data_IF_871179518047
#
_entry.id   IF_871179518047
#
_cell.length_a   1.000
_cell.length_b   1.000
_cell.length_c   1.000
_cell.angle_alpha   90.00
_cell.angle_beta   90.00
_cell.angle_gamma   90.00
#
_symmetry.space_group_name_H-M   'P 1'
#
loop_
_entity.id
_entity.type
_entity.pdbx_description
1 polymer ?
#
# COMPACT_ATOMS: atom_id res chain seq x y z
N UNK A 1 25.23 -44.42 -41.81
CA UNK A 1 25.32 -43.26 -41.26
C UNK A 1 24.32 -42.02 -42.10
N UNK A 2 23.18 -42.12 -42.07
CA UNK A 2 22.96 -40.71 -43.08
C UNK A 2 21.03 -41.24 -42.18
N UNK A 3 20.79 -40.27 -40.81
CA UNK A 3 20.50 -39.42 -41.06
C UNK A 3 18.76 -39.13 -40.92
N UNK A 4 18.18 -39.52 -39.64
CA UNK A 4 17.19 -39.32 -39.13
C UNK A 4 17.05 -37.72 -38.77
N UNK A 5 16.54 -36.53 -39.93
CA UNK A 5 16.25 -35.58 -39.45
C UNK A 5 14.77 -35.01 -40.07
N UNK A 6 14.09 -34.84 -38.79
CA UNK A 6 12.80 -34.17 -38.57
C UNK A 6 12.21 -33.66 -39.82
N UNK A 7 10.68 -33.87 -40.43
CA UNK A 7 10.10 -33.32 -40.82
C UNK A 7 9.22 -32.63 -40.20
N UNK A 8 10.18 -31.22 -40.02
CA UNK A 8 9.20 -30.19 -39.31
C UNK A 8 8.15 -29.21 -40.26
N UNK A 9 6.85 -29.38 -39.65
CA UNK A 9 6.11 -28.78 -40.16
C UNK A 9 5.66 -27.56 -41.03
N UNK A 10 6.72 -27.36 -42.13
CA UNK A 10 6.24 -26.11 -42.86
C UNK A 10 5.10 -25.53 -43.02
N UNK A 11 4.26 -24.56 -42.09
CA UNK A 11 3.84 -23.59 -42.17
C UNK A 11 3.65 -23.00 -43.35
N UNK A 12 2.71 -23.37 -44.06
CA UNK A 12 1.95 -22.74 -45.19
C UNK A 12 0.96 -21.63 -45.09
N UNK A 13 1.35 -20.29 -44.71
CA UNK A 13 1.31 -18.85 -44.28
C UNK A 13 0.49 -18.19 -45.49
N UNK A 14 0.51 -18.99 -46.54
CA UNK A 14 0.38 -18.62 -47.86
C UNK A 14 -1.31 -19.20 -48.22
N UNK A 15 -1.35 -20.08 -47.52
CA UNK A 15 -2.56 -20.99 -48.05
C UNK A 15 -3.94 -20.62 -46.92
N UNK A 16 -3.25 -20.35 -45.74
CA UNK A 16 -4.24 -19.64 -44.45
C UNK A 16 -4.57 -18.18 -44.74
N UNK A 17 -3.94 -17.32 -45.59
CA UNK A 17 -4.48 -16.41 -45.67
C UNK A 17 -5.17 -16.09 -47.00
N UNK A 18 -5.23 -17.23 -48.42
CA UNK A 18 -6.49 -17.04 -49.09
C UNK A 18 -7.33 -17.75 -48.65
N UNK A 19 -7.59 -18.72 -47.31
CA UNK A 19 -8.72 -19.60 -47.11
C UNK A 19 -9.63 -18.34 -46.67
N UNK A 20 -8.55 -17.24 -45.37
CA UNK A 20 -9.68 -15.89 -44.65
C UNK A 20 -10.20 -14.99 -45.46
N UNK A 21 -9.19 -15.12 -46.62
CA UNK A 21 -9.52 -14.02 -48.27
C UNK A 21 -11.04 -14.85 -48.52
N UNK A 22 -10.82 -16.06 -49.06
CA UNK A 22 -12.47 -16.23 -49.50
C UNK A 22 -13.65 -16.35 -48.65
N UNK A 23 -13.33 -16.34 -47.19
CA UNK A 23 -14.41 -16.78 -46.48
C UNK A 23 -13.91 -15.31 -46.02
N UNK A 24 -13.85 -14.37 -45.90
CA UNK A 24 -14.15 -13.24 -45.29
C UNK A 24 -15.27 -12.82 -44.72
N UNK A 25 -16.81 -13.35 -45.20
CA UNK A 25 -17.65 -13.20 -44.46
C UNK A 25 -17.99 -14.12 -43.16
N UNK A 26 -17.32 -14.96 -42.71
CA UNK A 26 -17.27 -15.88 -42.00
C UNK A 26 -16.81 -14.65 -40.45
N UNK A 27 -15.22 -14.03 -41.05
CA UNK A 27 -14.95 -12.97 -39.97
C UNK A 27 -15.69 -12.26 -39.22
N UNK A 28 -16.35 -11.17 -40.77
CA UNK A 28 -17.41 -9.96 -40.89
C UNK A 28 -18.70 -10.70 -39.77
N UNK A 29 -19.09 -11.51 -39.98
CA UNK A 29 -20.24 -12.11 -38.90
C UNK A 29 -20.16 -12.51 -37.37
N UNK A 30 -18.47 -13.39 -37.47
CA UNK A 30 -18.27 -13.36 -35.74
C UNK A 30 -17.56 -12.15 -35.38
N UNK A 31 -17.28 -10.91 -35.94
CA UNK A 31 -17.49 -9.92 -35.35
C UNK A 31 -18.54 -9.25 -35.23
N UNK A 32 -19.40 -8.73 -36.17
CA UNK A 32 -20.93 -8.52 -35.76
C UNK A 32 -21.21 -9.36 -34.53
N UNK A 33 -21.32 -10.42 -34.36
CA UNK A 33 -22.14 -11.62 -33.23
C UNK A 33 -20.99 -11.29 -32.00
N UNK A 34 -19.87 -11.35 -32.24
CA UNK A 34 -19.48 -10.03 -30.80
C UNK A 34 -19.93 -9.00 -30.73
N UNK A 35 -19.92 -8.13 -31.01
CA UNK A 35 -20.45 -6.96 -31.50
C UNK A 35 -21.73 -6.89 -30.54
N UNK A 36 -22.95 -7.56 -31.13
CA UNK A 36 -23.67 -7.67 -30.54
C UNK A 36 -24.39 -8.13 -29.61
N UNK A 37 -23.08 -9.29 -29.08
CA UNK A 37 -23.34 -9.14 -27.61
C UNK A 37 -22.78 -8.98 -26.41
N UNK A 38 -21.86 -8.46 -27.19
CA UNK A 38 -21.11 -7.00 -26.00
C UNK A 38 -21.98 -6.05 -25.53
N UNK A 39 -22.70 -5.48 -26.83
CA UNK A 39 -23.86 -4.51 -26.26
C UNK A 39 -25.25 -5.15 -25.66
N UNK A 40 -25.48 -6.50 -25.70
CA UNK A 40 -26.69 -7.11 -25.31
C UNK A 40 -26.27 -7.52 -23.58
N UNK A 41 -25.18 -7.78 -23.45
CA UNK A 41 -24.36 -8.17 -21.90
C UNK A 41 -23.77 -6.86 -21.17
N UNK A 42 -23.54 -5.77 -22.24
CA UNK A 42 -23.98 -4.55 -21.58
C UNK A 42 -25.20 -3.72 -21.13
N UNK A 43 -26.20 -4.48 -21.65
CA UNK A 43 -27.74 -3.81 -20.76
C UNK A 43 -27.88 -4.97 -19.95
N UNK A 44 -26.74 -5.76 -19.12
CA UNK A 44 -27.70 -6.88 -18.05
C UNK A 44 -26.66 -6.51 -17.11
N UNK A 45 -25.50 -5.63 -16.99
CA UNK A 45 -24.38 -5.78 -15.81
C UNK A 45 -24.81 -4.41 -14.85
N UNK A 46 -25.86 -4.34 -14.47
CA UNK A 46 -25.71 -3.96 -12.83
C UNK A 46 -24.95 -3.88 -11.77
N UNK A 47 -23.69 -4.37 -12.37
CA UNK A 47 -22.47 -5.00 -11.15
C UNK A 47 -22.06 -3.48 -10.56
N UNK A 48 -22.62 -3.25 -9.68
CA UNK A 48 -22.31 -1.93 -9.57
C UNK A 48 -20.71 -2.02 -8.41
N UNK A 49 -19.66 -2.13 -9.15
CA UNK A 49 -18.73 -2.29 -8.70
C UNK A 49 -18.06 -1.00 -7.83
N UNK A 50 -18.03 -1.05 -6.75
CA UNK A 50 -17.14 0.27 -5.70
C UNK A 50 -15.55 -0.25 -5.95
N UNK A 51 -14.89 1.01 -5.50
CA UNK A 51 -13.51 1.34 -5.04
C UNK A 51 -13.40 1.95 -4.14
N UNK A 52 -12.84 1.66 -3.55
CA UNK A 52 -12.22 3.00 -1.91
C UNK A 52 -10.65 2.46 -1.99
N UNK A 53 -9.57 2.95 -2.06
CA UNK A 53 -8.43 3.44 -1.96
C UNK A 53 -7.90 4.46 -0.89
N UNK A 54 -7.14 3.83 -0.12
CA UNK A 54 -6.16 4.91 1.10
C UNK A 54 -4.92 5.02 0.66
N UNK A 55 -4.45 6.19 1.01
CA UNK A 55 -2.99 6.55 0.86
C UNK A 55 -2.48 6.37 2.34
N UNK A 56 -1.36 5.09 1.91
CA UNK A 56 -0.13 4.68 3.48
C UNK A 56 1.22 5.36 2.98
N UNK A 57 1.71 6.25 4.07
CA UNK A 57 3.02 6.12 3.85
C UNK A 57 3.52 4.85 5.11
N UNK A 58 4.57 4.20 4.41
CA UNK A 58 4.41 2.99 5.40
C UNK A 58 5.76 3.41 6.54
N UNK A 59 6.66 4.56 6.79
CA UNK A 59 7.54 4.46 7.67
C UNK A 59 8.81 5.17 6.98
N UNK A 60 9.70 5.15 7.66
CA UNK A 60 11.34 5.31 7.47
C UNK A 60 11.96 5.48 8.58
N UNK A 61 12.40 4.53 9.18
CA UNK A 61 13.33 4.32 10.65
C UNK A 61 14.96 4.43 10.27
N UNK A 62 15.03 5.43 11.20
CA UNK A 62 16.43 5.34 11.48
C UNK A 62 17.07 4.64 12.24
N UNK A 63 18.17 4.53 12.37
CA UNK A 63 19.18 4.03 13.47
C UNK A 63 19.42 5.15 14.74
N UNK A 64 19.85 4.70 15.85
CA UNK A 64 20.54 5.69 16.74
C UNK A 64 21.14 7.09 16.00
N UNK A 65 21.94 6.55 15.77
CA UNK A 65 22.98 7.79 15.01
C UNK A 65 22.13 8.10 13.42
N UNK A 66 20.82 8.25 13.46
CA UNK A 66 20.49 9.18 12.36
C UNK A 66 21.22 8.31 11.04
N UNK A 67 21.30 7.18 10.79
CA UNK A 67 21.25 6.97 9.73
C UNK A 67 19.69 5.41 9.71
N UNK A 68 19.63 5.71 7.88
CA UNK A 68 18.20 4.70 7.63
C UNK A 68 18.59 3.10 7.97
N UNK A 69 17.39 2.47 8.38
CA UNK A 69 17.54 1.28 8.62
C UNK A 69 17.69 0.58 7.19
N UNK A 70 18.67 -0.29 7.48
CA UNK A 70 18.76 -1.27 5.72
C UNK A 70 17.50 -2.10 5.68
N UNK A 71 17.20 -1.92 4.77
CA UNK A 71 15.82 -2.80 4.34
C UNK A 71 14.57 -3.33 5.00
N UNK A 72 14.34 -1.89 6.03
CA UNK A 72 13.19 -1.76 7.39
C UNK A 72 11.90 -3.00 6.36
N UNK A 73 11.05 -3.45 7.15
CA UNK A 73 9.71 -3.52 6.69
C UNK A 73 8.75 -2.38 6.24
N UNK A 74 8.55 -1.71 6.97
CA UNK A 74 8.23 -0.31 6.94
C UNK A 74 8.16 0.19 6.30
N UNK A 75 10.13 0.02 4.96
CA UNK A 75 9.70 0.77 3.58
C UNK A 75 9.36 -0.07 2.01
N UNK A 76 9.00 -1.46 3.17
CA UNK A 76 8.45 -1.95 2.22
C UNK A 76 7.37 -2.69 1.53
N UNK A 77 6.66 -1.96 0.44
CA UNK A 77 5.53 -1.96 -0.24
C UNK A 77 5.23 -3.99 -0.53
N UNK A 78 6.15 -4.84 -0.87
CA UNK A 78 5.82 -6.04 -0.54
C UNK A 78 5.22 -6.70 0.78
N UNK A 79 5.66 -6.36 1.70
CA UNK A 79 5.46 -6.56 3.00
C UNK A 79 3.96 -5.96 3.16
N UNK A 80 3.45 -4.85 3.00
CA UNK A 80 2.10 -4.33 2.98
C UNK A 80 1.52 -5.35 2.23
N UNK A 81 1.43 -5.30 0.75
CA UNK A 81 0.82 -5.85 -0.49
C UNK A 81 0.92 -7.55 0.35
N UNK A 82 1.78 -8.51 1.29
CA UNK A 82 1.54 -9.42 1.91
C UNK A 82 0.61 -9.58 3.24
N UNK A 83 0.72 -8.42 3.64
CA UNK A 83 -0.04 -8.32 5.06
C UNK A 83 -1.73 -8.59 4.43
N UNK A 84 -1.71 -7.51 3.44
CA UNK A 84 -3.08 -6.81 2.73
C UNK A 84 -3.91 -8.51 2.51
N UNK A 85 -3.04 -9.27 2.07
CA UNK A 85 -3.45 -10.41 1.44
C UNK A 85 -3.65 -11.84 2.60
N UNK A 86 -3.25 -11.70 3.82
CA UNK A 86 -3.49 -12.65 5.20
C UNK A 86 -4.84 -12.35 5.51
N UNK A 87 -5.26 -13.85 5.68
CA UNK A 87 -6.66 -13.70 5.88
C UNK A 87 -6.93 -13.05 7.07
N UNK A 88 -6.31 -13.63 8.38
CA UNK A 88 -6.33 -12.56 9.58
C UNK A 88 -6.72 -11.35 9.48
N UNK A 89 -5.62 -10.28 8.62
CA UNK A 89 -6.19 -9.12 8.43
C UNK A 89 -7.59 -8.44 7.16
N UNK A 90 -7.71 -9.68 6.69
CA UNK A 90 -8.96 -9.08 6.02
C UNK A 90 -10.36 -9.74 6.54
N UNK A 91 -10.19 -10.91 7.24
CA UNK A 91 -11.35 -10.51 8.30
C UNK A 91 -11.52 -9.75 8.69
N UNK A 92 -10.58 -9.37 9.34
CA UNK A 92 -10.53 -7.76 10.40
C UNK A 92 -11.22 -6.79 10.10
N UNK A 93 -10.72 -6.85 8.26
CA UNK A 93 -11.25 -5.68 7.94
C UNK A 93 -12.75 -5.83 7.43
N UNK A 94 -13.11 -6.93 6.98
CA UNK A 94 -13.96 -7.80 6.59
C UNK A 94 -15.09 -7.07 7.82
N UNK A 95 -14.78 -7.74 9.08
CA UNK A 95 -15.93 -7.04 10.30
C UNK A 95 -15.70 -5.60 10.41
N UNK A 96 -14.90 -4.93 10.12
CA UNK A 96 -14.93 -3.72 10.59
C UNK A 96 -15.87 -2.99 9.34
N UNK A 97 -15.99 -3.80 8.41
CA UNK A 97 -16.99 -3.17 7.20
C UNK A 97 -18.37 -3.79 7.32
N UNK A 98 -18.81 -4.63 7.89
CA UNK A 98 -19.62 -5.60 8.13
C UNK A 98 -20.13 -6.42 6.89
N UNK A 99 -18.90 -6.74 6.48
CA UNK A 99 -19.12 -7.89 5.31
C UNK A 99 -18.92 -9.54 5.84
N UNK A 100 -19.09 -10.36 5.36
CA UNK A 100 -18.46 -11.59 5.69
C UNK A 100 -17.10 -11.89 5.87
N UNK A 101 -16.11 -13.08 6.80
CA UNK A 101 -14.89 -13.21 7.04
C UNK A 101 -14.10 -13.21 5.41
N UNK A 102 -14.92 -13.89 4.38
CA UNK A 102 -13.97 -14.23 2.81
C UNK A 102 -14.49 -12.84 2.37
N UNK A 103 -15.44 -11.95 2.24
CA UNK A 103 -15.89 -11.39 1.36
C UNK A 103 -14.95 -10.39 0.78
N UNK A 104 -13.61 -10.17 1.05
CA UNK A 104 -12.51 -9.44 0.72
C UNK A 104 -11.29 -10.40 -0.23
N UNK A 105 -11.90 -11.72 -0.31
CA UNK A 105 -10.72 -12.14 -0.87
C UNK A 105 -10.75 -11.91 -2.49
N UNK A 106 -9.60 -11.88 -2.83
CA UNK A 106 -9.74 -11.31 -4.26
C UNK A 106 -9.93 -9.79 -4.51
N UNK A 107 -10.11 -8.94 -3.10
CA UNK A 107 -11.07 -7.78 -3.73
C UNK A 107 -9.70 -6.89 -3.47
N UNK A 108 -8.82 -7.44 -2.62
CA UNK A 108 -7.72 -6.30 -2.05
C UNK A 108 -6.57 -6.02 -2.69
N UNK A 109 -6.12 -4.78 -2.99
CA UNK A 109 -5.02 -4.85 -3.69
C UNK A 109 -4.07 -3.79 -2.69
N UNK A 110 -2.77 -3.53 -3.21
CA UNK A 110 -2.18 -2.66 -2.74
C UNK A 110 -1.12 -2.41 -3.92
N UNK A 111 -0.80 -1.02 -4.15
CA UNK A 111 -0.34 -0.60 -5.17
C UNK A 111 1.02 0.67 -4.91
N UNK A 112 1.99 0.79 -5.61
CA UNK A 112 2.82 1.64 -4.92
C UNK A 112 2.37 3.24 -5.73
N UNK A 113 2.79 4.26 -5.07
CA UNK A 113 2.39 5.27 -5.46
C UNK A 113 3.70 5.39 -5.95
N UNK A 114 3.71 6.09 -7.49
CA UNK A 114 5.22 6.42 -7.99
C UNK A 114 5.92 6.81 -7.66
N UNK A 115 6.80 6.69 -7.23
CA UNK A 115 8.21 7.55 -6.58
C UNK A 115 8.71 8.66 -7.61
N UNK A 116 8.28 9.52 -6.83
CA UNK A 116 9.42 10.97 -7.66
C UNK A 116 10.17 10.44 -7.32
N UNK A 117 11.48 10.31 -8.06
CA UNK A 117 12.80 10.02 -8.33
C UNK A 117 13.16 11.44 -7.79
N UNK A 118 13.47 11.98 -6.42
CA UNK A 118 14.41 13.13 -6.27
C UNK A 118 15.64 12.62 -6.60
N UNK A 119 16.34 13.47 -7.32
CA UNK A 119 17.94 13.66 -7.68
C UNK A 119 18.95 12.96 -6.58
N UNK A 120 18.53 12.34 -5.79
CA UNK A 120 19.21 11.57 -4.44
C UNK A 120 18.48 10.19 -4.03
N UNK A 121 17.68 9.82 -4.93
CA UNK A 121 17.40 8.30 -4.71
C UNK A 121 16.81 7.56 -3.69
N UNK A 122 16.02 8.25 -2.89
CA UNK A 122 15.00 7.71 -1.73
C UNK A 122 13.84 7.96 -2.58
N UNK A 123 13.36 6.91 -2.61
CA UNK A 123 11.87 6.68 -2.83
C UNK A 123 11.09 6.74 -1.25
N UNK A 124 10.18 7.63 -1.62
CA UNK A 124 9.01 7.65 0.15
C UNK A 124 8.27 6.68 -0.19
N UNK A 125 8.17 5.72 0.78
CA UNK A 125 7.39 4.47 0.32
C UNK A 125 6.11 5.01 1.22
N UNK A 126 5.58 5.22 -0.52
CA UNK A 126 3.76 5.24 -0.09
C UNK A 126 3.22 4.44 -1.20
N UNK A 127 2.01 3.84 -0.63
CA UNK A 127 1.35 2.68 -1.34
C UNK A 127 -0.05 3.41 -1.22
N UNK A 128 -1.04 2.78 -2.23
CA UNK A 128 -1.77 2.64 -1.69
C UNK A 128 -2.42 1.38 -1.84
N UNK A 129 -3.55 1.04 -0.75
CA UNK A 129 -4.39 -0.01 -0.15
C UNK A 129 -5.34 0.35 -0.62
N UNK A 130 -6.21 -0.63 -1.66
CA UNK A 130 -7.14 -0.71 -2.54
C UNK A 130 -8.28 -1.69 -2.26
N UNK A 131 -9.74 -1.20 -2.24
CA UNK A 131 -10.51 -2.60 -1.87
C UNK A 131 -11.56 -2.11 -3.41
N UNK A 132 -11.49 -2.99 -3.88
CA UNK A 132 -12.52 -3.03 -5.58
C UNK A 132 -13.47 -4.44 -5.30
N UNK A 133 -14.70 -4.35 -5.25
CA UNK A 133 -15.85 -5.40 -5.24
C UNK A 133 -17.30 -5.22 -5.13
N UNK A 134 -18.38 -5.79 -5.39
CA UNK A 134 -19.85 -5.70 -5.39
C UNK A 134 -20.01 -5.73 -3.84
N UNK A 135 -19.55 -4.51 -3.65
CA UNK A 135 -19.88 -3.75 -2.02
C UNK A 135 -20.51 -2.53 -2.25
N UNK A 136 -21.09 -1.87 -0.65
CA UNK A 136 -21.25 -0.67 -1.16
C UNK A 136 -19.75 0.37 -1.20
N UNK A 137 -20.39 1.79 -1.35
CA UNK A 137 -19.11 2.71 -1.32
C UNK A 137 -18.40 2.56 0.41
N UNK A 138 -19.48 2.67 0.92
CA UNK A 138 -19.10 2.59 2.66
C UNK A 138 -18.30 1.64 3.30
N UNK A 139 -18.62 0.26 2.57
CA UNK A 139 -18.23 -0.80 2.62
C UNK A 139 -16.88 -0.72 2.52
N UNK A 140 -16.29 -0.37 1.20
CA UNK A 140 -15.25 -0.79 0.55
C UNK A 140 -13.94 0.25 1.04
N UNK A 141 -14.55 1.84 1.49
CA UNK A 141 -13.68 2.68 2.61
C UNK A 141 -13.70 2.12 3.54
N UNK A 142 -14.31 1.47 4.73
CA UNK A 142 -14.28 1.04 5.98
C UNK A 142 -13.28 -0.08 5.53
N UNK A 143 -13.16 -1.55 4.85
CA UNK A 143 -12.40 -2.41 4.32
C UNK A 143 -11.30 -1.80 3.93
N UNK A 144 -10.89 -0.59 3.72
CA UNK A 144 -10.06 0.08 3.32
C UNK A 144 -8.81 0.55 4.20
N UNK A 145 -9.57 1.05 4.76
CA UNK A 145 -8.72 1.73 6.09
C UNK A 145 -8.74 1.09 6.90
N UNK A 146 -9.40 -0.27 7.35
CA UNK A 146 -8.50 -1.11 8.21
C UNK A 146 -7.84 -1.89 7.67
N UNK A 147 -7.48 -2.01 6.57
CA UNK A 147 -6.42 -2.78 6.29
C UNK A 147 -5.48 -1.78 6.34
N UNK A 148 -5.57 -0.61 6.41
CA UNK A 148 -4.16 0.33 6.33
C UNK A 148 -3.78 0.54 7.58
N UNK A 149 -4.97 0.79 8.46
CA UNK A 149 -4.44 0.73 10.23
C UNK A 149 -3.89 -0.38 10.36
N UNK A 150 -3.79 -1.71 9.88
CA UNK A 150 -3.53 -2.87 10.41
C UNK A 150 -2.13 -2.86 10.02
N UNK A 151 -2.03 -2.35 8.37
CA UNK A 151 -0.10 -2.32 7.62
C UNK A 151 0.24 -1.27 8.51
N UNK A 152 -0.43 -0.46 8.82
CA UNK A 152 0.59 0.75 9.72
C UNK A 152 1.57 0.39 10.72
N UNK A 153 -0.07 -0.30 11.73
CA UNK A 153 0.63 -0.85 13.19
C UNK A 153 1.70 -1.66 12.97
N UNK A 154 1.37 -2.93 11.81
CA UNK A 154 2.21 -3.84 11.95
C UNK A 154 3.79 -3.10 11.39
N UNK A 155 3.26 -2.66 10.28
CA UNK A 155 5.15 -2.08 9.71
C UNK A 155 6.08 -1.14 10.42
N UNK A 156 5.18 -0.18 11.62
CA UNK A 156 5.43 0.49 12.62
C UNK A 156 5.87 -0.17 13.68
N UNK A 157 5.85 -2.12 13.87
CA UNK A 157 6.12 -2.18 15.22
C UNK A 157 7.67 -1.74 15.80
N UNK A 158 8.77 -1.81 15.06
CA UNK A 158 9.84 -1.50 15.75
C UNK A 158 10.13 0.49 16.00
N UNK A 159 9.09 1.06 15.17
CA UNK A 159 9.53 2.65 15.39
C UNK A 159 8.57 3.00 16.60
N UNK A 160 7.43 2.23 17.01
CA UNK A 160 6.64 2.20 18.06
C UNK A 160 7.68 2.02 18.98
N UNK A 161 8.41 0.49 19.27
CA UNK A 161 9.34 0.50 20.27
C UNK A 161 10.11 1.56 20.59
N UNK A 162 11.00 1.69 19.40
CA UNK A 162 11.93 2.91 19.96
C UNK A 162 11.45 4.69 20.52
N UNK A 163 10.11 4.72 19.81
CA UNK A 163 9.13 5.95 20.24
C UNK A 163 8.61 5.32 21.98
N UNK A 164 8.84 4.39 22.60
CA UNK A 164 8.01 3.83 23.56
C UNK A 164 9.14 4.33 24.65
N UNK A 165 10.38 3.06 24.07
CA UNK A 165 12.05 4.03 25.08
C UNK A 165 11.97 5.64 24.89
N UNK A 166 11.52 5.99 24.31
CA UNK A 166 12.49 7.61 24.35
C UNK A 166 11.09 7.96 25.06
N UNK A 167 9.90 7.73 25.10
CA UNK A 167 9.06 8.57 25.57
C UNK A 167 9.45 7.51 27.47
N UNK A 168 9.41 6.63 27.87
CA UNK A 168 10.17 6.18 29.30
C UNK A 168 11.21 6.84 29.69
N UNK A 169 12.25 7.32 28.47
CA UNK A 169 13.47 7.62 28.90
C UNK A 169 12.84 9.30 29.45
N UNK A 170 11.96 9.91 28.50
CA UNK A 170 11.64 11.45 28.80
C UNK A 170 10.81 11.45 29.96
N UNK A 171 9.83 10.18 30.45
CA UNK A 171 9.14 10.53 31.86
C UNK A 171 9.83 10.47 32.67
N UNK A 172 10.82 9.60 33.01
CA UNK A 172 12.00 9.18 33.87
C UNK A 172 12.49 10.91 34.20
N UNK A 173 12.99 11.15 33.25
CA UNK A 173 14.02 12.09 33.06
C UNK A 173 13.46 13.54 34.23
N UNK A 174 11.61 13.80 33.17
CA UNK A 174 11.09 14.66 33.91
C UNK A 174 10.56 14.74 35.16
N UNK A 175 10.25 13.28 35.60
CA UNK A 175 9.94 12.83 36.82
C UNK A 175 11.28 13.19 38.13
N UNK A 176 12.56 12.78 37.52
CA UNK A 176 13.75 12.90 38.15
C UNK A 176 13.92 14.75 39.02
N UNK A 177 13.51 15.48 37.54
CA UNK A 177 13.97 16.90 37.77
C UNK A 177 12.63 16.83 38.62
N UNK A 178 11.14 16.92 38.86
CA UNK A 178 10.34 17.61 39.61
C UNK A 178 10.82 16.85 41.25
N UNK A 179 11.25 15.26 41.11
CA UNK A 179 12.02 15.07 42.21
C UNK A 179 12.89 16.11 42.91
N UNK A 180 13.84 16.15 42.30
CA UNK A 180 15.06 17.50 42.86
C UNK A 180 14.34 18.97 43.04
N UNK A 181 13.35 19.43 42.06
CA UNK A 181 12.66 20.47 42.79
C UNK A 181 11.78 20.03 43.90
N UNK A 182 11.24 19.32 44.64
CA UNK A 182 10.81 18.94 45.30
C UNK A 182 11.38 18.54 46.77
N UNK A 183 12.64 18.08 46.92
CA UNK A 183 13.91 17.80 47.54
C UNK A 183 14.51 19.69 48.17
N UNK A 184 14.40 20.11 46.79
CA UNK A 184 14.93 21.58 47.01
C UNK A 184 13.94 22.20 48.02
N UNK A 185 12.74 22.33 47.48
CA UNK A 185 11.77 22.95 48.33
C UNK A 185 11.63 22.67 49.55
N UNK A 186 12.11 20.72 50.27
CA UNK A 186 11.59 20.68 51.27
C UNK A 186 13.08 20.97 52.14
N UNK A 187 14.45 21.09 51.58
CA UNK A 187 15.74 21.34 52.35
C UNK A 187 15.49 23.32 52.27
N UNK A 188 14.93 23.91 51.53
CA UNK A 188 14.52 25.39 51.73
C UNK A 188 13.64 25.62 52.84
N UNK A 189 12.85 25.10 53.23
CA UNK A 189 11.94 25.27 54.28
C UNK A 189 12.48 24.14 55.80
N UNK A 190 13.42 23.87 55.51
CA UNK A 190 14.44 23.27 56.98
C UNK A 190 15.40 24.41 57.26
N UNK A 191 15.58 24.99 56.10
CA UNK A 191 16.61 26.28 56.28
C UNK A 191 15.58 27.85 57.03
N UNK A 192 14.51 27.61 56.47
CA UNK A 192 13.68 28.77 56.86
C UNK A 192 13.67 28.21 58.78
N UNK A 193 13.33 27.44 59.02
CA UNK A 193 12.71 27.19 60.33
C UNK A 193 14.17 27.12 61.02
N UNK A 194 15.15 26.79 60.41
CA UNK A 194 16.62 27.02 61.31
C UNK A 194 16.56 28.27 61.38
N UNK A 195 16.21 29.07 60.69
CA UNK A 195 16.60 30.41 60.13
C UNK A 195 15.83 30.93 62.01
N UNK A 196 14.46 30.82 61.68
CA UNK A 196 13.75 31.30 63.24
C UNK A 196 13.97 30.53 64.43
N UNK A 197 14.85 28.95 64.52
CA UNK A 197 15.04 28.63 65.86
C UNK A 197 15.94 29.75 66.79
N UNK A 198 16.11 29.47 67.75
CA UNK A 198 17.04 30.27 68.95
C UNK A 198 18.03 29.25 69.31
N UNK A 199 19.39 29.12 68.01
CA UNK A 199 20.31 28.81 68.20
C UNK A 199 21.63 29.50 68.40
N UNK A 200 22.95 29.15 68.70
CA UNK A 200 24.10 29.75 68.83
C UNK A 200 24.28 30.21 67.72
N UNK A 201 25.19 30.67 67.26
CA UNK A 201 25.54 30.97 65.96
C UNK A 201 26.46 30.20 65.24
N UNK A 202 27.04 28.77 66.46
CA UNK A 202 27.99 27.66 66.23
C UNK A 202 27.02 26.53 65.30
N UNK A 203 25.73 26.41 66.52
CA UNK A 203 25.13 25.28 66.10
C UNK A 203 24.43 25.65 64.48
N UNK A 204 23.73 27.35 64.78
CA UNK A 204 23.31 27.43 62.98
C UNK A 204 23.85 26.97 62.13
N UNK A 205 25.27 27.47 62.45
CA UNK A 205 26.48 27.21 61.16
C UNK A 205 26.81 25.85 60.84
N UNK A 206 27.01 24.93 61.75
CA UNK A 206 26.88 23.45 61.64
C UNK A 206 25.24 22.61 61.11
N UNK A 207 24.86 22.78 61.28
CA UNK A 207 23.42 22.43 60.42
C UNK A 207 22.75 23.37 59.11
N UNK A 208 23.10 24.42 58.94
CA UNK A 208 22.74 24.86 57.58
C UNK A 208 23.67 24.58 56.38
N UNK A 209 24.85 24.67 57.10
CA UNK A 209 25.95 24.28 56.07
C UNK A 209 25.62 23.34 55.29
N UNK A 210 25.47 21.43 55.56
CA UNK A 210 25.44 20.60 55.16
C UNK A 210 23.86 20.74 53.83
N UNK A 211 22.79 21.37 54.36
CA UNK A 211 21.52 21.95 54.17
C UNK A 211 21.76 22.92 52.63
N UNK A 212 22.51 23.43 52.79
CA UNK A 212 22.71 24.86 51.79
C UNK A 212 23.80 24.26 50.71
N UNK A 213 25.08 22.92 51.19
CA UNK A 213 25.16 22.38 49.97
C UNK A 213 24.15 21.40 49.56
N UNK A 214 23.26 20.75 49.84
CA UNK A 214 22.47 19.49 49.49
C UNK A 214 21.34 20.40 48.53
N UNK A 215 20.98 22.14 48.56
CA UNK A 215 20.50 22.92 47.91
C UNK A 215 20.81 23.15 46.69
N UNK A 216 22.28 23.48 46.81
CA UNK A 216 22.73 23.65 45.80
C UNK A 216 23.56 22.55 44.78
N UNK A 217 23.58 21.36 45.20
CA UNK A 217 23.63 20.38 44.25
C UNK A 217 22.36 19.88 44.08
N UNK A 218 21.06 20.26 44.41
CA UNK A 218 20.03 19.97 43.79
C UNK A 218 19.82 20.39 42.65
N UNK A 219 19.92 21.73 42.46
CA UNK A 219 19.88 22.76 41.88
C UNK A 219 20.48 22.81 40.57
N UNK A 220 21.86 22.62 40.56
CA UNK A 220 22.73 22.30 39.84
C UNK A 220 22.61 21.55 39.18
N UNK A 221 22.36 19.74 39.68
CA UNK A 221 21.70 18.77 38.88
C UNK A 221 20.57 18.93 37.99
N UNK A 222 19.50 19.65 39.07
CA UNK A 222 17.83 19.76 37.85
C UNK A 222 18.58 20.82 36.94
N UNK A 223 19.47 21.88 37.07
CA UNK A 223 19.94 22.37 35.67
C UNK A 223 20.19 21.70 35.04
N UNK A 224 20.87 20.89 34.94
CA UNK A 224 21.52 19.51 34.06
C UNK A 224 20.69 18.98 33.41
N UNK A 225 19.57 18.33 34.09
CA UNK A 225 18.81 17.33 33.34
C UNK A 225 18.09 18.09 33.01
N UNK A 226 17.32 19.39 33.43
CA UNK A 226 16.34 20.40 32.62
C UNK A 226 17.13 20.69 30.99
N UNK A 227 18.32 20.94 31.04
CA UNK A 227 18.58 21.03 29.41
C UNK A 227 18.67 20.12 28.52
N UNK A 228 18.81 18.83 28.97
CA UNK A 228 18.68 17.26 28.38
C UNK A 228 16.67 16.69 27.85
N UNK A 229 15.92 17.34 28.67
CA UNK A 229 14.75 17.23 28.78
C UNK A 229 14.00 17.89 27.33
N UNK A 230 14.56 18.95 26.54
CA UNK A 230 14.38 18.95 25.29
C UNK A 230 14.74 18.01 23.96
N UNK A 231 15.80 17.82 24.31
CA UNK A 231 16.23 16.77 23.16
C UNK A 231 15.50 15.17 23.27
N UNK A 232 15.06 14.76 24.38
CA UNK A 232 14.12 14.06 24.59
C UNK A 232 12.70 14.02 23.83
N UNK A 233 12.69 15.23 24.04
CA UNK A 233 11.15 15.86 23.37
C UNK A 233 11.12 16.50 21.89
N UNK A 234 12.53 16.78 21.47
CA UNK A 234 12.38 16.27 19.79
C UNK A 234 12.91 14.91 19.33
N UNK A 235 13.57 14.52 20.08
CA UNK A 235 13.60 12.93 19.44
C UNK A 235 12.64 12.24 19.31
N UNK A 236 11.35 12.18 20.39
CA UNK A 236 10.12 11.97 20.41
C UNK A 236 8.97 12.23 19.64
N UNK A 237 9.05 13.57 19.11
CA UNK A 237 8.78 14.51 18.41
C UNK A 237 9.03 13.65 16.30
N UNK A 238 10.46 13.42 16.56
CA UNK A 238 11.32 13.21 15.40
C UNK A 238 10.62 11.70 14.75
N UNK A 239 10.26 10.58 15.89
CA UNK A 239 10.10 9.61 15.85
C UNK A 239 8.77 9.63 14.93
N UNK A 240 7.67 10.39 15.92
CA UNK A 240 6.45 10.34 15.22
C UNK A 240 6.00 11.02 14.16
N UNK A 241 6.81 12.12 13.90
CA UNK A 241 6.35 12.94 12.62
C UNK A 241 7.06 12.69 11.49
N UNK A 242 8.45 12.33 11.74
CA UNK A 242 9.03 11.79 10.73
C UNK A 242 9.13 10.42 10.13
N UNK A 243 9.49 9.35 11.38
CA UNK A 243 9.89 8.37 11.19
C UNK A 243 8.90 6.71 11.03
N UNK A 244 7.35 7.56 11.81
CA UNK A 244 6.21 6.82 11.62
C UNK A 244 5.51 6.47 10.36
N UNK A 245 5.31 5.59 9.89
CA UNK A 245 4.24 5.53 8.81
C UNK A 245 3.10 5.68 9.51
N UNK A 246 1.50 6.64 8.61
CA UNK A 246 0.80 6.60 8.66
C UNK A 246 -0.04 6.97 7.64
N UNK A 247 -1.63 6.83 8.00
CA UNK A 247 -2.43 6.95 7.18
C UNK A 247 -2.32 8.57 6.59
N UNK A 248 -2.25 8.86 5.44
CA UNK A 248 -2.20 10.21 4.29
C UNK A 248 -3.40 10.99 4.07
N UNK A 249 -4.08 9.61 3.64
CA UNK A 249 -5.71 10.25 2.77
C UNK A 249 -6.52 8.74 2.89
N UNK A 250 -7.39 9.03 4.19
CA UNK A 250 -8.12 8.00 4.42
C UNK A 250 -9.47 7.39 3.39
N UNK A 251 -9.55 6.18 3.34
CA UNK A 251 -9.96 5.51 1.86
C UNK A 251 -11.56 6.19 1.91
N UNK A 252 -11.89 6.77 0.61
CA UNK A 252 -13.10 7.10 0.46
C UNK A 252 -13.62 6.46 -0.74
N UNK A 253 -15.20 5.50 -0.62
CA UNK A 253 -15.30 4.67 -1.91
C UNK A 253 -16.59 5.47 -2.32
N UNK A 254 -15.97 5.36 -3.64
CA UNK A 254 -16.80 5.47 -5.45
C UNK A 254 -17.03 4.24 -6.41
N UNK A 255 -18.04 4.80 -6.85
CA UNK A 255 -18.47 3.71 -8.05
C UNK A 255 -17.67 3.65 -8.98
N UNK A 256 -17.15 2.73 -9.53
CA UNK A 256 -16.00 2.17 -10.48
C UNK A 256 -17.28 2.47 -11.61
N UNK A 257 -16.97 3.85 -12.54
CA UNK A 257 -17.18 3.62 -13.72
C UNK A 257 -17.06 2.68 -14.82
N UNK A 258 -17.82 2.03 -15.58
CA UNK A 258 -17.51 1.29 -16.43
C UNK A 258 -16.51 1.26 -17.57
N UNK A 259 -15.81 0.43 -17.44
CA UNK A 259 -15.06 0.78 -18.71
C UNK A 259 -15.09 1.55 -20.03
N UNK A 260 -14.66 2.74 -20.68
CA UNK A 260 -15.25 3.18 -21.79
C UNK A 260 -15.88 2.47 -22.89
N UNK A 261 -16.76 2.63 -23.05
CA UNK A 261 -17.58 2.21 -24.40
C UNK A 261 -16.33 1.96 -25.41
N UNK A 262 -15.82 2.72 -25.57
CA UNK A 262 -15.52 2.28 -26.84
C UNK A 262 -13.66 0.77 -26.67
N UNK A 263 -13.39 1.28 -25.48
CA UNK A 263 -12.14 0.34 -25.07
C UNK A 263 -13.15 -1.33 -24.94
N UNK A 264 -14.56 -1.06 -24.38
CA UNK A 264 -15.24 -2.70 -24.55
C UNK A 264 -15.43 -3.07 -25.67
N UNK A 265 -16.10 -2.09 -26.86
CA UNK A 265 -15.73 -2.35 -28.34
C UNK A 265 -14.95 -2.91 -28.70
N UNK A 266 -13.63 -2.48 -28.28
CA UNK A 266 -12.16 -2.29 -29.08
C UNK A 266 -12.26 -4.13 -28.83
N UNK A 267 -12.35 -4.22 -27.36
CA UNK A 267 -11.69 -5.75 -27.08
C UNK A 267 -12.91 -6.65 -27.60
N UNK A 268 -14.33 -6.38 -28.14
CA UNK A 268 -15.43 -7.31 -28.64
C UNK A 268 -14.89 -7.32 -30.08
N UNK A 269 -14.56 -6.24 -30.84
CA UNK A 269 -13.98 -6.58 -32.24
C UNK A 269 -12.74 -7.49 -32.51
N UNK A 270 -11.56 -7.43 -31.59
CA UNK A 270 -10.47 -8.24 -31.63
C UNK A 270 -10.74 -9.23 -31.47
N UNK A 271 -11.74 -9.50 -30.02
CA UNK A 271 -12.03 -10.60 -29.96
C UNK A 271 -12.72 -11.61 -31.43
N UNK A 272 -13.94 -10.69 -31.49
CA UNK A 272 -14.74 -11.50 -32.89
C UNK A 272 -13.88 -11.62 -34.19
N UNK A 273 -12.64 -11.01 -34.19
CA UNK A 273 -11.90 -11.33 -35.08
C UNK A 273 -10.87 -12.47 -34.74
N UNK A 274 -10.39 -12.55 -34.01
CA UNK A 274 -9.48 -13.89 -34.04
C UNK A 274 -10.52 -14.73 -33.68
N UNK A 275 -11.57 -15.01 -33.19
CA UNK A 275 -12.69 -16.03 -33.44
C UNK A 275 -13.10 -16.27 -35.08
N UNK A 276 -13.41 -15.42 -35.90
CA UNK A 276 -13.46 -15.14 -36.84
C UNK A 276 -12.55 -15.69 -37.74
N UNK A 277 -11.34 -15.58 -37.99
CA UNK A 277 -10.32 -15.77 -38.20
C UNK A 277 -10.28 -17.62 -38.34
N UNK A 278 -10.20 -17.77 -37.01
CA UNK A 278 -9.67 -19.46 -36.29
C UNK A 278 -11.36 -20.33 -36.94
N UNK A 279 -12.36 -19.45 -37.41
CA UNK A 279 -13.69 -20.07 -37.56
C UNK A 279 -13.45 -20.55 -39.19
N UNK A 280 -13.32 -19.36 -39.67
CA UNK A 280 -12.55 -19.08 -41.22
C UNK A 280 -11.67 -20.47 -41.73
N UNK A 281 -10.70 -20.59 -40.95
CA UNK A 281 -9.28 -21.79 -41.09
C UNK A 281 -9.60 -22.97 -40.65
N UNK A 282 -11.02 -23.10 -39.82
CA UNK A 282 -11.44 -24.70 -39.96
C UNK A 282 -12.67 -24.86 -40.53
N UNK A 283 -13.05 -24.10 -40.79
CA UNK A 283 -14.48 -24.34 -41.71
C UNK A 283 -13.94 -24.56 -43.30
N UNK A 284 -12.63 -24.43 -43.97
CA UNK A 284 -12.32 -25.05 -44.80
C UNK A 284 -11.99 -26.89 -44.68
N UNK A 285 -11.75 -26.87 -43.40
CA UNK A 285 -11.47 -28.85 -43.29
C UNK A 285 -13.23 -29.41 -43.53
N UNK A 286 -14.16 -28.72 -43.47
CA UNK A 286 -15.24 -29.59 -43.35
C UNK A 286 -16.02 -29.09 -44.50
N UNK A 287 -16.01 -28.17 -45.16
CA UNK A 287 -16.56 -27.70 -46.55
C UNK A 287 -15.13 -27.41 -47.72
N UNK A 288 -14.59 -28.60 -48.18
CA UNK A 288 -14.20 -28.04 -49.23
C UNK A 288 -14.26 -26.87 -50.92
N UNK A 289 -13.92 -26.25 -50.84
CA UNK A 289 -14.43 -25.58 -51.53
C UNK A 289 -14.41 -26.33 -53.68
N UNK A 290 -15.73 -25.49 -53.77
CA UNK A 290 -15.62 -26.32 -55.31
C UNK A 290 -14.89 -25.94 -56.38
N UNK A 291 -14.39 -26.63 -57.27
CA UNK A 291 -13.24 -26.05 -57.94
C UNK A 291 -14.02 -25.27 -58.88
N UNK A 292 -13.84 -23.74 -59.59
CA UNK A 292 -14.15 -22.83 -60.37
C UNK A 292 -13.94 -23.38 -61.69
N UNK A 293 -15.07 -23.97 -62.41
CA UNK A 293 -14.96 -24.51 -63.40
C UNK A 293 -13.98 -23.74 -64.28
N UNK A 294 -12.69 -23.96 -64.94
CA UNK A 294 -12.16 -23.59 -65.88
C UNK A 294 -13.15 -23.49 -67.27
N UNK A 295 -12.95 -22.27 -67.44
CA UNK A 295 -13.37 -21.57 -69.15
C UNK A 295 -12.98 -22.07 -70.36
N UNK A 296 -12.66 -23.03 -70.44
CA UNK A 296 -12.10 -23.18 -71.58
C UNK A 296 -12.45 -23.76 -72.60
N UNK A 297 -13.50 -23.29 -73.35
CA UNK A 297 -14.52 -23.95 -74.46
C UNK A 297 -14.78 -22.93 -75.26
N UNK A 298 -14.10 -22.49 -76.18
CA UNK A 298 -14.29 -22.07 -77.33
C UNK A 298 -14.30 -22.69 -78.74
N UNK A 299 -15.49 -22.74 -79.41
CA UNK A 299 -14.50 -23.53 -80.57
C UNK A 299 -14.25 -22.23 -81.92
N UNK A 300 -13.84 -23.35 -82.60
CA UNK A 300 -12.72 -22.30 -83.50
C UNK A 300 -13.69 -22.55 -84.65
N UNK A 301 -14.17 -21.80 -85.06
CA UNK A 301 -14.90 -21.78 -86.50
C UNK A 301 -14.38 -21.36 -88.01
N UNK A 302 -14.65 -21.88 -89.32
CA UNK A 302 -13.64 -22.39 -90.19
C UNK A 302 -13.27 -21.33 -91.07
#
# INVERSE_FOLDING_TARGET
>A
MADVRGTEPEIDLRGYVERVVARWWVVAICVIAAVALSYALSGTEDRKLTRAAATVFLGQPVTPNGALVPNPLSANPLYAAALARQPAYQGRAAEAAGLAPDALKGHVSVELISTAVGTKGTAVPLVQVIVQGPFTPAQSADAANALSDAIVTEANRYTAAKRDDAVAARDALAARIEGLAADAETTQARLDELAAADLSPAERSSLTTPLVAMLQYSSNTEALLAEQLPDLQAQVQYIEEVESGRVITPAKGAKVAPASRQFSLLVAIVLGLVVGILAAVISTVFWPARPVLDRDDAPAAP
#
